data_IF_824019417140
#
_entry.id   IF_824019417140
#
_cell.length_a   1.000
_cell.length_b   1.000
_cell.length_c   1.000
_cell.angle_alpha   90.00
_cell.angle_beta   90.00
_cell.angle_gamma   90.00
#
_symmetry.space_group_name_H-M   'P 1'
#
loop_
_entity.id
_entity.type
_entity.pdbx_description
1 polymer ?
#
# COMPACT_ATOMS: atom_id res chain seq x y z
N UNK A 1 21.71 -37.11 76.32
CA UNK A 1 20.56 -36.39 75.70
C UNK A 1 20.72 -35.34 75.86
N UNK A 2 20.04 -34.34 74.68
CA UNK A 2 20.05 -33.02 74.08
C UNK A 2 21.12 -32.47 73.05
N UNK A 3 20.64 -32.40 72.09
CA UNK A 3 20.98 -31.66 70.47
C UNK A 3 20.70 -30.23 70.57
N UNK A 4 21.64 -29.51 69.80
CA UNK A 4 21.45 -28.39 69.28
C UNK A 4 21.28 -28.39 68.00
N UNK A 5 20.11 -27.58 67.68
CA UNK A 5 19.52 -27.24 66.40
C UNK A 5 20.55 -26.70 65.67
N UNK A 6 21.10 -27.37 64.23
CA UNK A 6 21.90 -26.39 62.91
C UNK A 6 20.62 -25.55 62.64
N UNK A 7 20.22 -24.34 62.40
CA UNK A 7 19.46 -23.52 61.86
C UNK A 7 20.16 -23.71 60.06
N UNK A 8 19.73 -24.63 59.27
CA UNK A 8 19.39 -24.27 57.80
C UNK A 8 18.61 -23.07 57.55
N UNK A 9 19.88 -22.68 56.76
CA UNK A 9 19.03 -21.30 55.52
C UNK A 9 18.28 -22.16 54.72
N UNK A 10 17.08 -21.68 54.56
CA UNK A 10 15.43 -22.70 53.36
C UNK A 10 15.92 -21.12 52.89
N UNK A 11 17.17 -20.95 51.82
CA UNK A 11 16.74 -19.63 50.66
C UNK A 11 15.45 -20.67 49.72
N UNK A 12 14.55 -20.06 50.16
CA UNK A 12 13.55 -20.35 48.79
C UNK A 12 13.99 -19.52 47.92
N UNK A 13 14.48 -20.06 46.77
CA UNK A 13 14.87 -19.87 45.81
C UNK A 13 13.08 -19.64 44.34
N UNK A 14 12.78 -18.69 45.13
CA UNK A 14 11.11 -17.89 44.39
C UNK A 14 11.74 -17.11 43.28
N UNK A 15 12.16 -17.37 42.27
CA UNK A 15 12.84 -16.23 41.24
C UNK A 15 12.88 -17.45 40.03
N UNK A 16 11.81 -18.24 39.71
CA UNK A 16 11.85 -18.69 38.38
C UNK A 16 11.17 -17.27 37.62
N UNK A 17 11.88 -16.48 36.95
CA UNK A 17 11.61 -15.44 36.43
C UNK A 17 10.66 -15.81 35.01
N UNK A 18 9.40 -15.57 34.92
CA UNK A 18 8.66 -15.24 34.17
C UNK A 18 9.19 -14.52 32.98
N UNK A 19 9.73 -15.01 32.01
CA UNK A 19 10.59 -14.05 30.81
C UNK A 19 9.29 -13.22 30.92
N UNK A 20 9.95 -12.06 30.31
CA UNK A 20 9.39 -10.85 29.54
C UNK A 20 8.81 -11.24 28.86
N UNK A 21 7.66 -11.02 27.85
CA UNK A 21 6.99 -11.48 26.83
C UNK A 21 7.67 -11.13 25.84
N UNK A 22 8.41 -9.45 25.52
CA UNK A 22 9.18 -9.32 24.58
C UNK A 22 10.54 -10.03 24.56
N UNK A 23 11.04 -10.54 25.45
CA UNK A 23 12.43 -11.49 25.33
C UNK A 23 11.99 -12.82 24.72
N UNK A 24 10.63 -13.00 24.97
CA UNK A 24 10.57 -14.14 24.18
C UNK A 24 10.26 -14.37 23.04
N UNK A 25 8.94 -13.79 23.03
CA UNK A 25 9.42 -12.80 21.27
C UNK A 25 10.65 -12.39 20.48
N UNK A 26 11.07 -11.96 21.34
CA UNK A 26 12.50 -11.67 20.60
C UNK A 26 13.46 -13.20 20.01
N UNK A 27 13.33 -14.06 21.07
CA UNK A 27 14.26 -15.44 21.44
C UNK A 27 13.34 -16.11 20.07
N UNK A 28 11.98 -16.28 19.83
CA UNK A 28 11.37 -16.60 18.67
C UNK A 28 11.49 -16.18 17.78
N UNK A 29 11.84 -14.98 17.47
CA UNK A 29 12.13 -14.47 16.00
C UNK A 29 13.68 -14.76 15.58
N UNK A 30 14.57 -14.51 16.50
CA UNK A 30 15.78 -14.99 16.54
C UNK A 30 16.05 -16.35 16.31
N UNK A 31 15.26 -17.07 16.37
CA UNK A 31 15.42 -18.86 16.12
C UNK A 31 14.43 -18.86 14.96
N UNK A 32 13.31 -18.48 14.01
CA UNK A 32 12.90 -18.22 12.55
C UNK A 32 14.06 -18.05 11.90
N UNK A 33 14.41 -16.88 12.33
CA UNK A 33 15.73 -16.31 11.42
C UNK A 33 17.22 -17.36 11.26
N UNK A 34 17.22 -17.94 12.16
CA UNK A 34 18.41 -19.13 12.22
C UNK A 34 18.04 -19.85 11.73
N UNK A 35 16.24 -20.19 10.93
CA UNK A 35 16.09 -21.49 10.41
C UNK A 35 15.89 -20.74 8.77
N UNK A 36 16.29 -20.06 8.29
CA UNK A 36 15.91 -19.42 7.29
C UNK A 36 17.40 -19.59 6.22
N UNK A 37 16.49 -20.52 4.83
CA UNK A 37 18.07 -20.26 3.88
C UNK A 37 19.53 -19.54 4.09
N UNK A 38 18.73 -18.08 4.34
CA UNK A 38 20.30 -17.59 4.60
C UNK A 38 20.93 -17.67 5.41
N UNK A 39 20.68 -18.48 5.98
CA UNK A 39 21.60 -18.72 7.76
C UNK A 39 22.02 -19.71 7.83
N UNK A 40 21.29 -20.64 7.39
CA UNK A 40 21.66 -22.41 7.08
C UNK A 40 22.41 -22.38 6.13
N UNK A 41 22.53 -21.58 4.85
CA UNK A 41 23.57 -21.84 3.93
C UNK A 41 23.01 -23.50 2.66
N UNK A 42 22.03 -23.91 3.17
CA UNK A 42 21.49 -25.00 2.53
C UNK A 42 19.85 -24.61 1.83
N UNK A 43 19.70 -25.48 1.15
CA UNK A 43 18.16 -25.76 1.06
C UNK A 43 17.30 -26.41 2.18
N UNK A 44 16.25 -25.82 1.90
CA UNK A 44 15.53 -26.33 3.04
C UNK A 44 14.80 -27.92 2.61
N UNK A 45 15.40 -28.94 3.66
CA UNK A 45 15.14 -29.90 3.04
C UNK A 45 13.65 -30.58 4.18
N UNK A 46 13.38 -31.72 4.20
CA UNK A 46 12.00 -31.92 4.68
C UNK A 46 11.94 -31.61 6.38
N UNK A 47 12.97 -31.78 6.68
CA UNK A 47 12.71 -31.08 8.82
C UNK A 47 12.95 -30.12 8.69
N UNK A 48 13.58 -29.31 8.18
CA UNK A 48 14.00 -28.03 8.34
C UNK A 48 12.69 -27.06 7.83
N UNK A 49 11.94 -27.48 6.67
CA UNK A 49 10.76 -27.37 6.43
C UNK A 49 9.90 -27.40 7.43
N UNK A 50 9.81 -28.08 8.34
CA UNK A 50 8.59 -28.85 9.62
C UNK A 50 8.64 -27.71 10.54
N UNK A 51 10.35 -27.72 10.51
CA UNK A 51 10.71 -27.04 11.48
C UNK A 51 10.33 -25.68 11.80
N UNK A 52 10.29 -24.81 10.77
CA UNK A 52 10.21 -23.33 10.00
C UNK A 52 8.69 -23.11 10.01
N UNK A 53 7.79 -24.28 9.58
CA UNK A 53 6.34 -24.02 9.37
C UNK A 53 6.30 -24.24 10.82
N UNK A 54 6.90 -24.94 11.69
CA UNK A 54 6.29 -24.75 13.39
C UNK A 54 6.09 -23.41 14.36
N UNK A 55 7.79 -23.28 13.63
CA UNK A 55 7.95 -21.41 14.20
C UNK A 55 7.17 -20.60 13.65
N UNK A 56 6.81 -20.31 12.35
CA UNK A 56 6.02 -19.69 11.36
C UNK A 56 4.84 -19.34 12.26
N UNK A 57 4.23 -20.78 12.00
CA UNK A 57 2.49 -20.39 13.21
C UNK A 57 2.75 -20.37 14.61
N UNK A 58 3.87 -20.62 15.10
CA UNK A 58 3.67 -19.75 16.65
C UNK A 58 3.69 -18.08 16.41
N UNK A 59 4.82 -17.65 15.58
CA UNK A 59 4.93 -16.46 15.43
C UNK A 59 3.65 -15.62 14.76
N UNK A 60 2.65 -16.33 13.84
CA UNK A 60 1.33 -16.06 13.74
C UNK A 60 0.19 -15.76 14.85
N UNK A 61 0.15 -17.20 15.50
CA UNK A 61 -0.29 -16.36 16.79
C UNK A 61 -0.46 -16.17 17.67
N UNK A 62 1.69 -15.62 18.08
CA UNK A 62 1.25 -14.84 18.74
C UNK A 62 1.23 -13.08 18.39
N UNK A 63 1.29 -12.96 17.16
CA UNK A 63 0.88 -11.86 16.23
C UNK A 63 -0.31 -11.26 16.57
N UNK A 64 -1.24 -11.99 17.06
CA UNK A 64 -2.83 -11.61 17.71
C UNK A 64 -2.71 -11.13 18.38
N UNK A 65 -1.85 -11.15 19.69
CA UNK A 65 -1.60 -10.30 20.79
C UNK A 65 -0.67 -9.42 20.87
N UNK A 66 0.38 -9.81 19.64
CA UNK A 66 1.78 -8.54 19.97
C UNK A 66 2.21 -8.47 18.46
N UNK A 67 1.22 -7.80 17.93
CA UNK A 67 1.09 -7.12 16.15
C UNK A 67 2.66 -6.71 16.35
N UNK A 68 2.42 -5.57 17.09
CA UNK A 68 3.44 -4.46 16.68
C UNK A 68 5.31 -5.23 16.89
N UNK A 69 5.25 -5.63 18.32
CA UNK A 69 6.56 -6.02 18.53
C UNK A 69 7.01 -7.56 17.48
N UNK A 70 6.33 -8.05 16.88
CA UNK A 70 6.37 -9.24 15.80
C UNK A 70 6.74 -8.70 14.88
N UNK A 71 6.04 -7.77 14.00
CA UNK A 71 6.16 -7.27 12.78
C UNK A 71 7.20 -6.45 12.61
N UNK A 72 7.92 -5.82 13.70
CA UNK A 72 9.10 -5.01 14.30
C UNK A 72 10.63 -5.82 13.70
N UNK A 73 9.72 -7.34 14.61
CA UNK A 73 10.90 -8.53 14.44
C UNK A 73 11.17 -8.83 13.39
N UNK A 74 10.18 -8.71 12.35
CA UNK A 74 9.82 -9.68 10.79
C UNK A 74 10.83 -8.87 10.05
N UNK A 75 10.41 -7.28 10.39
CA UNK A 75 11.16 -6.35 9.62
C UNK A 75 12.33 -6.71 9.67
N UNK A 76 12.82 -6.18 10.94
CA UNK A 76 14.13 -6.81 11.28
C UNK A 76 15.13 -7.77 10.87
N UNK A 77 14.68 -9.14 10.40
CA UNK A 77 15.18 -10.16 9.87
C UNK A 77 15.11 -10.02 8.74
N UNK A 78 14.30 -9.39 7.63
CA UNK A 78 13.72 -9.18 6.47
C UNK A 78 14.80 -8.08 5.61
N UNK A 79 15.43 -6.82 6.63
CA UNK A 79 16.35 -6.29 6.38
C UNK A 79 17.88 -7.08 6.33
N UNK A 80 17.83 -7.62 7.11
CA UNK A 80 19.18 -8.57 7.52
C UNK A 80 19.36 -9.60 5.81
N UNK A 81 18.08 -9.90 5.68
CA UNK A 81 18.28 -10.92 4.72
C UNK A 81 18.42 -10.20 3.22
N UNK A 82 17.93 -8.75 3.43
CA UNK A 82 18.34 -8.18 1.89
C UNK A 82 19.20 -7.21 2.28
N UNK A 83 20.28 -7.53 3.30
CA UNK A 83 21.85 -6.64 2.91
C UNK A 83 22.57 -8.20 2.88
N UNK A 84 22.29 -9.17 2.91
CA UNK A 84 23.28 -9.96 2.61
C UNK A 84 23.65 -10.39 1.49
N UNK A 85 24.83 -9.74 2.12
CA UNK A 85 26.16 -9.74 0.42
C UNK A 85 26.59 -11.34 -0.20
N UNK A 86 26.48 -11.61 0.91
CA UNK A 86 28.01 -13.10 0.53
C UNK A 86 26.74 -14.63 0.65
N UNK A 87 25.57 -14.45 0.77
CA UNK A 87 24.55 -15.50 0.03
C UNK A 87 24.15 -15.60 -1.19
N UNK A 88 23.96 -17.18 -1.46
CA UNK A 88 23.10 -17.52 -2.65
C UNK A 88 21.89 -16.20 -3.05
N UNK A 89 21.70 -15.88 -4.38
CA UNK A 89 20.78 -15.36 -4.75
C UNK A 89 19.47 -16.00 -4.19
N UNK A 90 19.63 -17.22 -4.82
CA UNK A 90 18.35 -18.54 -4.37
C UNK A 90 18.11 -18.35 -3.07
N UNK A 91 19.13 -18.73 -1.81
CA UNK A 91 18.39 -18.66 -0.71
C UNK A 91 18.21 -17.40 -0.03
N UNK A 92 18.34 -15.84 -0.70
CA UNK A 92 17.98 -14.79 -0.42
C UNK A 92 16.16 -14.43 -0.89
N UNK A 93 16.48 -15.26 -2.01
CA UNK A 93 14.67 -14.73 -2.55
C UNK A 93 14.02 -15.83 -1.80
N UNK A 94 14.06 -17.20 -1.50
CA UNK A 94 13.75 -18.33 -0.61
C UNK A 94 12.86 -17.57 0.40
N UNK A 95 14.47 -17.19 0.99
CA UNK A 95 14.28 -16.59 2.71
C UNK A 95 13.01 -15.32 2.84
N UNK A 96 12.92 -14.01 1.49
CA UNK A 96 12.12 -13.33 1.20
C UNK A 96 11.00 -13.82 1.28
N UNK A 97 10.52 -14.74 0.81
CA UNK A 97 9.07 -15.14 0.17
C UNK A 97 8.49 -15.98 1.26
N UNK A 98 9.32 -16.86 2.19
CA UNK A 98 8.93 -17.18 3.63
C UNK A 98 8.52 -16.00 4.68
N UNK A 99 9.37 -15.19 4.41
CA UNK A 99 9.18 -13.62 5.25
C UNK A 99 7.77 -13.09 4.74
N UNK A 100 7.88 -12.74 3.65
CA UNK A 100 6.66 -12.42 3.46
C UNK A 100 5.46 -13.38 3.49
N UNK A 101 5.53 -14.22 3.43
CA UNK A 101 4.42 -15.38 3.89
C UNK A 101 4.08 -15.06 5.17
N UNK A 102 5.03 -14.83 6.12
CA UNK A 102 4.83 -14.97 7.70
C UNK A 102 4.32 -13.07 7.83
N UNK A 103 4.58 -12.15 7.31
CA UNK A 103 4.28 -10.78 7.70
C UNK A 103 3.19 -11.04 6.86
N UNK A 104 2.41 -11.66 6.09
CA UNK A 104 0.78 -11.69 5.47
C UNK A 104 -0.10 -12.24 6.22
N UNK A 105 0.40 -13.16 6.73
CA UNK A 105 -0.77 -14.30 7.82
C UNK A 105 -0.38 -13.14 9.05
N UNK A 106 0.48 -12.70 9.53
CA UNK A 106 0.56 -11.84 10.55
C UNK A 106 -0.20 -10.14 10.80
N UNK A 107 -0.49 -9.79 9.27
CA UNK A 107 -1.62 -8.70 9.01
C UNK A 107 -3.00 -9.55 8.82
N UNK A 108 -3.23 -10.61 8.12
CA UNK A 108 -4.34 -11.02 7.79
C UNK A 108 -5.19 -11.49 9.37
N UNK A 109 -5.01 -12.28 10.13
CA UNK A 109 -4.80 -11.99 11.26
C UNK A 109 -5.04 -10.28 12.12
N UNK A 110 -4.69 -9.56 11.82
CA UNK A 110 -4.56 -8.26 12.62
C UNK A 110 -6.18 -7.33 12.44
N UNK A 111 -6.77 -6.75 13.23
CA UNK A 111 -7.89 -6.00 12.85
C UNK A 111 -7.73 -4.74 12.67
N UNK A 112 -8.50 -4.26 11.71
CA UNK A 112 -8.46 -3.09 11.52
C UNK A 112 -8.55 -1.70 12.57
N UNK A 113 -7.24 -1.19 12.36
CA UNK A 113 -6.65 -0.04 13.44
C UNK A 113 -7.54 0.63 13.28
N UNK A 114 -8.00 0.92 14.84
CA UNK A 114 -8.79 1.97 15.63
C UNK A 114 -7.71 2.98 16.43
N UNK A 115 -8.07 3.95 16.29
CA UNK A 115 -7.42 5.44 16.51
C UNK A 115 -6.20 5.50 16.04
N UNK A 116 -5.08 6.75 16.39
CA UNK A 116 -4.03 7.04 16.32
C UNK A 116 -2.83 6.18 17.31
N UNK A 117 -1.77 5.92 16.96
CA UNK A 117 -0.51 5.07 17.64
C UNK A 117 0.52 5.19 16.51
N UNK A 118 1.63 5.91 17.93
CA UNK A 118 2.69 6.21 17.15
C UNK A 118 3.18 4.82 16.47
N UNK A 119 3.99 3.69 18.03
CA UNK A 119 4.64 2.62 17.33
C UNK A 119 4.13 1.45 16.03
N UNK A 120 2.54 1.98 16.36
CA UNK A 120 2.10 0.91 15.34
C UNK A 120 2.34 2.40 13.64
N UNK A 121 2.12 3.35 13.86
CA UNK A 121 2.25 4.11 12.11
C UNK A 121 3.79 3.94 11.90
N UNK A 122 4.24 3.66 13.42
CA UNK A 122 5.89 3.61 12.80
C UNK A 122 6.09 2.37 12.08
N UNK A 123 5.50 1.03 12.97
CA UNK A 123 5.73 -0.32 12.43
C UNK A 123 5.31 -0.53 10.97
N UNK A 124 4.38 0.43 10.44
CA UNK A 124 3.49 0.20 9.24
C UNK A 124 4.84 0.80 8.42
N UNK A 125 5.35 2.29 8.74
CA UNK A 125 6.21 2.85 8.02
C UNK A 125 7.01 1.76 7.50
N UNK A 126 7.57 1.18 8.52
CA UNK A 126 8.77 -0.01 8.38
C UNK A 126 8.64 -1.28 7.50
N UNK A 127 7.40 -1.60 7.35
CA UNK A 127 6.50 -2.78 6.33
C UNK A 127 7.22 -1.60 5.59
N UNK A 128 6.01 -1.34 4.99
CA UNK A 128 6.11 -0.48 4.01
C UNK A 128 7.35 -0.20 2.88
N UNK A 129 8.66 0.55 4.14
CA UNK A 129 9.38 0.55 3.28
C UNK A 129 10.46 -0.97 2.41
N UNK A 130 10.57 -1.90 3.63
CA UNK A 130 10.98 -2.94 3.27
C UNK A 130 10.26 -3.98 1.96
N UNK A 131 8.80 -3.40 1.67
CA UNK A 131 7.98 -3.44 0.65
C UNK A 131 8.12 -2.79 -0.78
N UNK A 132 8.82 -1.87 -0.55
CA UNK A 132 9.07 -1.04 -1.89
C UNK A 132 10.33 -1.62 -2.26
N UNK A 133 11.74 -2.00 -1.47
CA UNK A 133 12.40 -2.11 -1.87
C UNK A 133 12.33 -3.44 -2.78
N UNK A 134 11.70 -4.28 -1.95
CA UNK A 134 11.12 -5.21 -2.05
C UNK A 134 10.67 -5.81 -4.25
N UNK A 135 9.38 -5.04 -4.40
CA UNK A 135 8.71 -4.86 -5.30
C UNK A 135 10.04 -4.18 -6.59
N UNK A 136 10.68 -3.01 -6.15
CA UNK A 136 11.47 -3.18 -7.01
C UNK A 136 13.14 -3.39 -7.49
N UNK A 137 12.70 -5.00 -6.35
CA UNK A 137 13.73 -5.57 -6.98
C UNK A 137 14.28 -6.74 -8.06
N UNK A 138 12.97 -6.81 -9.10
CA UNK A 138 12.81 -6.89 -10.15
C UNK A 138 12.33 -8.52 -9.90
N UNK A 139 12.03 -9.25 -8.66
CA UNK A 139 12.10 -10.93 -8.78
C UNK A 139 10.45 -10.64 -8.64
N UNK A 140 10.07 -11.38 -9.33
CA UNK A 140 8.78 -11.02 -9.69
C UNK A 140 7.73 -11.69 -8.56
N UNK A 141 8.06 -12.99 -8.12
CA UNK A 141 7.29 -13.74 -7.01
C UNK A 141 7.38 -13.06 -5.63
N UNK A 142 8.57 -13.22 -5.20
CA UNK A 142 8.94 -11.76 -3.91
C UNK A 142 7.84 -10.38 -4.21
N UNK A 143 7.75 -10.10 -5.31
CA UNK A 143 7.19 -8.52 -5.99
C UNK A 143 5.54 -8.53 -5.72
N UNK A 144 5.28 -9.71 -6.23
CA UNK A 144 3.89 -10.26 -5.92
C UNK A 144 3.13 -10.68 -5.06
N UNK A 145 4.30 -10.90 -3.65
CA UNK A 145 3.99 -11.20 -1.95
C UNK A 145 4.13 -9.80 -1.33
N UNK A 146 5.30 -9.00 -2.11
CA UNK A 146 5.24 -7.89 -0.93
C UNK A 146 4.18 -6.92 -1.44
N UNK A 147 3.44 -6.78 -2.92
CA UNK A 147 2.06 -5.96 -3.11
C UNK A 147 0.79 -6.33 -2.19
N UNK A 148 1.06 -7.87 -2.32
CA UNK A 148 -0.01 -8.57 -1.36
C UNK A 148 -0.03 -7.99 0.95
N UNK A 149 1.25 -7.82 0.58
CA UNK A 149 1.31 -7.34 2.02
C UNK A 149 1.02 -6.13 1.98
N UNK A 150 1.67 -4.97 1.27
CA UNK A 150 0.79 -3.92 0.82
C UNK A 150 -0.55 -3.44 0.80
N UNK A 151 -1.53 -4.34 0.09
CA UNK A 151 -2.65 -4.32 -0.20
C UNK A 151 -3.47 -4.79 0.96
N UNK A 152 -2.63 -5.58 2.21
CA UNK A 152 -3.19 -6.10 3.06
C UNK A 152 -3.22 -4.56 4.63
N UNK A 153 -2.20 -4.20 4.24
CA UNK A 153 -1.58 -3.13 5.15
C UNK A 153 -2.53 -1.79 4.94
N UNK A 154 -3.17 -2.05 3.72
CA UNK A 154 -4.16 -1.09 3.03
C UNK A 154 -5.57 -1.51 4.00
N UNK A 155 -5.87 -2.56 3.98
CA UNK A 155 -6.99 -3.00 4.25
C UNK A 155 -7.25 -2.82 5.90
N UNK A 156 -6.29 -2.42 6.81
CA UNK A 156 -6.17 -2.46 7.79
C UNK A 156 -5.24 -1.43 8.47
N UNK A 157 -4.79 -0.32 7.90
CA UNK A 157 -4.28 1.25 8.28
C UNK A 157 -4.42 1.87 6.76
N UNK A 158 -5.00 1.74 6.13
CA UNK A 158 -5.65 3.15 5.19
C UNK A 158 -5.29 5.09 5.30
N UNK A 159 -5.80 5.01 6.57
CA UNK A 159 -5.28 6.29 6.84
C UNK A 159 -3.84 6.60 7.38
N UNK A 160 -3.09 5.37 7.62
CA UNK A 160 -1.87 6.05 7.62
C UNK A 160 -0.76 6.27 6.45
N UNK A 161 -1.78 4.87 5.53
CA UNK A 161 -0.65 4.72 4.11
C UNK A 161 -1.39 6.63 3.34
N UNK A 162 -2.24 6.54 3.15
CA UNK A 162 -3.19 8.02 2.75
C UNK A 162 -2.48 9.06 3.69
N UNK A 163 -2.05 9.68 4.74
CA UNK A 163 -1.16 10.33 5.19
C UNK A 163 0.16 10.09 4.80
N UNK A 164 0.96 9.44 4.21
CA UNK A 164 2.32 9.11 4.10
C UNK A 164 2.06 9.66 2.70
N UNK A 165 1.48 8.94 1.84
CA UNK A 165 1.01 9.45 0.12
C UNK A 165 0.92 11.29 0.23
N UNK A 166 -0.25 11.89 1.35
CA UNK A 166 -0.55 13.11 1.54
C UNK A 166 0.90 13.84 1.66
N UNK A 167 1.83 13.62 2.97
CA UNK A 167 3.42 14.12 2.68
C UNK A 167 4.23 13.82 1.71
N UNK A 168 4.55 12.93 0.85
CA UNK A 168 4.98 12.41 -0.07
C UNK A 168 4.47 13.74 -1.24
N UNK A 169 3.63 13.10 -1.87
CA UNK A 169 2.77 14.39 -2.47
C UNK A 169 3.37 16.15 -2.45
N UNK A 170 3.12 16.36 -1.45
CA UNK A 170 3.87 17.77 -0.48
C UNK A 170 5.55 18.05 -0.92
N UNK A 171 6.02 16.95 -0.51
CA UNK A 171 7.70 16.52 -1.07
C UNK A 171 7.88 17.13 -2.59
N UNK A 172 7.01 16.20 -3.16
CA UNK A 172 6.87 16.29 -4.82
C UNK A 172 6.22 17.71 -5.62
N UNK A 173 5.75 18.59 -4.44
CA UNK A 173 4.83 19.78 -5.25
C UNK A 173 6.15 20.99 -4.69
N UNK A 174 7.16 20.72 -3.49
CA UNK A 174 8.26 21.62 -3.25
C UNK A 174 9.30 21.32 -3.85
N UNK A 175 10.27 22.54 -3.94
CA UNK A 175 11.52 22.54 -4.49
C UNK A 175 12.74 21.97 -3.70
N UNK A 176 12.72 23.01 -2.74
CA UNK A 176 13.94 22.26 -2.10
C UNK A 176 13.56 21.77 -0.97
N UNK A 177 13.52 20.33 -1.94
CA UNK A 177 13.90 19.26 -0.99
C UNK A 177 15.32 18.09 -1.34
N UNK A 178 15.49 17.21 0.09
CA UNK A 178 16.94 16.62 -0.77
C UNK A 178 16.30 15.15 -1.54
N UNK A 179 17.59 14.78 -2.07
CA UNK A 179 17.24 13.66 -3.05
C UNK A 179 16.57 12.18 -2.26
N UNK A 180 17.12 12.28 -0.90
CA UNK A 180 16.62 11.09 -0.03
C UNK A 180 15.02 11.45 0.57
N UNK A 181 14.53 12.64 0.38
CA UNK A 181 12.98 13.07 0.81
C UNK A 181 12.37 12.60 -0.41
N UNK A 182 12.55 13.08 -1.35
CA UNK A 182 12.23 12.64 -2.87
C UNK A 182 12.12 11.50 -3.12
N UNK A 183 13.24 10.29 -2.92
CA UNK A 183 12.66 8.62 -3.08
C UNK A 183 12.44 8.34 -1.61
N UNK A 184 12.30 8.61 -1.09
CA UNK A 184 11.27 8.15 0.18
C UNK A 184 9.51 8.82 -0.27
N UNK A 185 9.39 10.03 -0.34
CA UNK A 185 7.90 9.80 -1.00
C UNK A 185 7.51 9.63 -2.24
N UNK A 186 8.69 9.18 -3.33
CA UNK A 186 8.16 8.09 -4.53
C UNK A 186 7.57 6.98 -3.94
N UNK A 187 8.32 6.48 -2.96
CA UNK A 187 8.10 5.35 -2.88
C UNK A 187 6.87 5.06 -2.20
N UNK A 188 6.67 5.99 -0.75
CA UNK A 188 4.91 6.06 -0.74
C UNK A 188 4.01 6.29 -1.47
N UNK A 189 3.83 7.03 -2.46
CA UNK A 189 3.19 7.52 -3.60
C UNK A 189 3.15 6.27 -4.29
N UNK A 190 4.16 5.41 -4.97
CA UNK A 190 3.68 4.35 -5.29
C UNK A 190 3.51 3.43 -5.20
N UNK A 191 3.43 3.09 -3.60
CA UNK A 191 2.94 2.03 -2.75
C UNK A 191 1.35 2.27 -2.34
N UNK A 192 1.01 3.30 -2.80
CA UNK A 192 -0.92 3.94 -2.70
C UNK A 192 -1.17 3.41 -3.56
N UNK A 193 -0.73 2.91 -4.84
CA UNK A 193 -1.24 2.19 -6.22
C UNK A 193 -1.49 0.78 -5.81
N UNK A 194 -0.98 0.40 -4.55
CA UNK A 194 -1.12 -1.63 -4.09
C UNK A 194 -2.91 -1.02 -3.08
N UNK A 195 -2.83 -0.11 -2.82
CA UNK A 195 -3.91 0.02 -2.09
C UNK A 195 -5.17 -0.09 -2.06
N UNK A 196 -6.61 -0.54 -2.09
CA UNK A 196 -7.73 -0.07 -2.24
C UNK A 196 -9.08 0.43 -1.18
N UNK A 197 -9.36 1.50 -1.54
CA UNK A 197 -10.18 2.30 -0.32
C UNK A 197 -11.55 1.80 -0.92
N UNK A 198 -12.75 1.78 0.40
CA UNK A 198 -13.68 1.98 -0.44
C UNK A 198 -14.72 3.31 -0.55
N UNK A 199 -15.45 3.90 -1.05
CA UNK A 199 -16.10 4.91 -1.25
C UNK A 199 -15.31 6.20 -0.65
N UNK A 200 -15.82 6.11 0.54
CA UNK A 200 -15.42 7.20 1.54
C UNK A 200 -14.17 7.97 1.50
N UNK A 201 -13.13 6.74 1.63
CA UNK A 201 -11.88 6.56 1.12
C UNK A 201 -11.46 7.45 0.21
N UNK A 202 -11.96 6.94 -0.81
CA UNK A 202 -11.81 7.10 -2.28
C UNK A 202 -12.12 8.66 -2.12
N UNK A 203 -13.43 8.95 -1.80
CA UNK A 203 -13.54 10.73 -1.98
C UNK A 203 -12.38 11.55 -1.03
N UNK A 204 -11.83 11.16 0.13
CA UNK A 204 -11.17 11.86 0.86
C UNK A 204 -9.85 11.60 -0.12
N UNK A 205 -9.40 10.69 -0.97
CA UNK A 205 -7.94 10.31 -1.60
C UNK A 205 -8.22 11.46 -2.52
N UNK A 206 -9.08 11.72 -3.13
CA UNK A 206 -9.47 12.61 -4.50
C UNK A 206 -9.54 13.77 -3.89
N UNK A 207 -9.86 14.11 -3.00
CA UNK A 207 -9.95 15.65 -2.36
C UNK A 207 -8.08 16.24 -1.85
N UNK A 208 -7.56 14.89 -1.28
CA UNK A 208 -6.45 14.86 -0.92
C UNK A 208 -5.38 15.36 -2.26
N UNK A 209 -5.56 14.26 -2.87
CA UNK A 209 -4.55 14.57 -4.70
C UNK A 209 -5.09 15.95 -4.93
N UNK A 210 -6.15 16.11 -4.82
CA UNK A 210 -6.77 17.36 -5.55
C UNK A 210 -6.07 18.74 -4.94
N UNK A 211 -6.35 19.04 -3.64
CA UNK A 211 -5.38 19.98 -2.62
C UNK A 211 -3.70 20.33 -3.43
N UNK A 212 -3.24 19.06 -3.29
CA UNK A 212 -1.39 19.35 -3.62
C UNK A 212 -1.23 19.27 -4.90
N UNK A 213 -2.21 20.11 -5.84
CA UNK A 213 -2.26 19.42 -7.47
C UNK A 213 -1.66 20.88 -7.72
N UNK A 214 -0.98 21.35 -8.77
CA UNK A 214 -0.40 20.10 -9.54
C UNK A 214 1.15 19.82 -9.30
N UNK A 215 1.71 18.50 -8.97
CA UNK A 215 2.84 18.17 -8.92
C UNK A 215 4.01 18.52 -9.86
N UNK A 216 4.90 18.52 -9.61
CA UNK A 216 5.79 18.61 -10.52
C UNK A 216 6.38 18.39 -11.67
N UNK A 217 6.48 18.50 -12.69
CA UNK A 217 6.96 17.83 -14.35
C UNK A 217 7.13 16.48 -13.71
N UNK A 218 8.71 16.19 -13.58
CA UNK A 218 9.11 14.89 -13.15
C UNK A 218 8.62 14.06 -12.77
N UNK A 219 7.60 14.35 -11.40
CA UNK A 219 6.83 14.06 -10.62
C UNK A 219 5.26 13.15 -11.35
N UNK A 220 4.24 14.28 -12.42
CA UNK A 220 3.55 13.76 -12.42
C UNK A 220 2.72 13.10 -13.00
N UNK A 221 3.95 11.37 -13.80
CA UNK A 221 3.44 10.43 -14.32
C UNK A 221 3.13 9.66 -13.16
N UNK A 222 3.80 9.91 -12.16
CA UNK A 222 4.06 9.01 -10.97
C UNK A 222 2.53 9.19 -10.02
N UNK A 223 2.74 10.33 -9.98
CA UNK A 223 0.96 10.82 -9.09
C UNK A 223 -0.35 10.23 -10.12
N UNK A 224 -0.33 10.80 -11.56
CA UNK A 224 -1.36 10.38 -12.51
C UNK A 224 -1.42 8.45 -12.31
N UNK A 225 -0.47 8.05 -12.49
CA UNK A 225 -0.25 6.40 -12.48
C UNK A 225 -0.51 5.74 -11.01
N UNK A 226 -0.55 6.36 -9.89
CA UNK A 226 -0.92 6.43 -8.45
C UNK A 226 -2.51 6.44 -8.50
N UNK A 227 -2.86 7.40 -8.98
CA UNK A 227 -4.29 7.81 -8.54
C UNK A 227 -5.33 7.31 -10.32
N UNK A 228 -4.93 6.44 -10.99
CA UNK A 228 -5.53 5.74 -11.96
C UNK A 228 -5.77 4.49 -11.30
N UNK A 229 -4.52 3.94 -11.09
CA UNK A 229 -4.33 2.65 -10.09
C UNK A 229 -5.98 2.85 -8.48
N UNK A 230 -5.48 3.26 -8.23
CA UNK A 230 -6.52 3.46 -6.77
C UNK A 230 -7.89 3.46 -7.60
N UNK A 231 -8.34 4.27 -8.49
CA UNK A 231 -9.56 4.81 -8.94
C UNK A 231 -9.94 3.12 -9.81
N UNK A 232 -8.96 2.40 -10.19
CA UNK A 232 -9.03 1.30 -11.27
C UNK A 232 -9.52 -0.22 -10.08
N UNK A 233 -8.58 0.05 -8.49
CA UNK A 233 -8.76 -0.91 -7.49
C UNK A 233 -10.22 -0.29 -7.42
N UNK A 234 -10.54 0.70 -6.95
CA UNK A 234 -11.92 0.64 -6.15
C UNK A 234 -12.76 -0.27 -7.08
N UNK A 235 -13.13 0.60 -8.55
CA UNK A 235 -14.09 -0.36 -9.26
C UNK A 235 -13.59 -2.23 -9.17
N UNK A 236 -12.62 -2.77 -9.29
CA UNK A 236 -12.18 -3.87 -9.05
C UNK A 236 -12.76 -4.85 -8.70
N UNK A 237 -12.68 -4.17 -6.92
CA UNK A 237 -13.10 -4.15 -5.52
C UNK A 237 -14.15 -4.24 -5.24
N UNK A 238 -15.01 -3.36 -5.75
CA UNK A 238 -16.22 -2.44 -5.15
C UNK A 238 -17.25 -2.61 -6.46
N UNK A 239 -17.70 -3.92 -6.88
CA UNK A 239 -18.57 -3.39 -8.03
C UNK A 239 -20.02 -3.50 -8.14
N UNK A 240 -20.52 -3.84 -6.79
CA UNK A 240 -21.96 -3.28 -6.43
C UNK A 240 -21.55 -2.18 -5.78
N UNK A 241 -20.70 -1.33 -5.37
CA UNK A 241 -21.14 0.10 -4.58
C UNK A 241 -20.49 1.41 -6.28
N UNK A 242 -19.83 0.56 -7.03
CA UNK A 242 -19.63 1.24 -8.23
C UNK A 242 -20.91 0.87 -9.00
N UNK A 243 -21.30 0.09 -9.26
CA UNK A 243 -23.06 -0.38 -9.74
C UNK A 243 -24.17 0.52 -9.41
N UNK A 244 -23.92 0.51 -7.83
CA UNK A 244 -24.97 1.91 -6.92
C UNK A 244 -24.83 2.85 -7.40
N UNK A 245 -23.35 3.15 -7.65
CA UNK A 245 -23.32 5.00 -7.77
C UNK A 245 -23.50 5.53 -9.60
N UNK A 246 -23.40 4.18 -10.18
CA UNK A 246 -23.62 5.00 -11.70
C UNK A 246 -25.78 5.07 -11.58
N UNK A 247 -26.50 4.35 -11.04
CA UNK A 247 -27.88 4.71 -10.98
C UNK A 247 -27.91 5.98 -9.76
N UNK A 248 -27.57 6.16 -8.82
CA UNK A 248 -27.59 6.98 -7.65
C UNK A 248 -26.24 8.06 -7.67
N UNK A 249 -25.93 8.65 -8.15
CA UNK A 249 -25.22 9.70 -7.87
C UNK A 249 -24.79 10.16 -6.42
N UNK A 250 -23.38 10.26 -5.81
CA UNK A 250 -23.22 10.24 -4.59
C UNK A 250 -22.67 12.19 -4.55
N UNK A 251 -23.39 13.25 -4.22
CA UNK A 251 -23.33 14.44 -4.32
C UNK A 251 -21.24 14.68 -3.77
N UNK A 252 -21.24 14.28 -2.68
CA UNK A 252 -19.22 14.01 -2.56
C UNK A 252 -18.84 14.05 -3.29
N UNK A 253 -18.85 12.25 -3.52
CA UNK A 253 -18.03 11.98 -5.21
C UNK A 253 -17.83 12.72 -6.02
N UNK A 254 -19.14 12.82 -6.85
CA UNK A 254 -19.35 13.51 -7.98
C UNK A 254 -18.74 14.77 -8.00
N UNK A 255 -18.72 15.71 -6.79
CA UNK A 255 -18.14 16.79 -6.44
C UNK A 255 -16.17 16.72 -6.13
N UNK A 256 -16.17 15.69 -6.04
CA UNK A 256 -14.47 15.42 -5.66
C UNK A 256 -13.92 15.30 -7.36
N UNK A 257 -14.64 14.38 -8.05
CA UNK A 257 -14.27 14.10 -9.16
C UNK A 257 -14.26 15.10 -9.99
N UNK A 258 -14.90 15.85 -10.02
CA UNK A 258 -15.51 17.28 -11.35
C UNK A 258 -14.68 18.03 -10.79
N UNK A 259 -13.94 18.30 -9.30
CA UNK A 259 -13.03 19.04 -9.21
C UNK A 259 -11.65 18.75 -9.56
N UNK A 260 -11.31 17.68 -9.56
CA UNK A 260 -10.10 16.97 -10.03
C UNK A 260 -10.22 16.80 -11.21
N UNK A 261 -11.36 16.40 -12.06
CA UNK A 261 -10.94 16.82 -13.55
C UNK A 261 -10.41 17.92 -14.23
N UNK A 262 -11.27 19.10 -13.24
CA UNK A 262 -11.04 20.40 -13.40
C UNK A 262 -9.79 20.81 -13.33
N UNK A 263 -9.34 20.48 -12.02
CA UNK A 263 -8.09 20.69 -12.35
C UNK A 263 -7.05 20.19 -12.49
N UNK A 264 -7.16 18.88 -13.55
CA UNK A 264 -6.18 18.38 -14.45
C UNK A 264 -6.51 19.10 -15.93
N UNK A 265 -7.77 19.81 -16.32
CA UNK A 265 -7.71 20.53 -17.36
C UNK A 265 -6.61 21.47 -18.01
N UNK A 266 -5.59 21.15 -17.91
CA UNK A 266 -4.61 22.31 -18.02
C UNK A 266 -4.10 22.52 -19.63
N UNK A 267 -4.37 23.93 -20.43
CA UNK A 267 -3.95 24.02 -21.52
C UNK A 267 -2.18 23.48 -22.14
N UNK A 268 -1.62 22.78 -21.74
CA UNK A 268 0.02 22.03 -21.54
C UNK A 268 -0.77 20.80 -22.08
N UNK A 269 -0.68 20.99 -23.27
CA UNK A 269 -0.98 19.46 -24.37
C UNK A 269 0.11 18.00 -23.29
N UNK A 270 1.23 18.35 -23.45
CA UNK A 270 1.97 17.01 -22.94
C UNK A 270 2.07 16.76 -21.57
N UNK A 271 1.34 17.76 -20.56
CA UNK A 271 0.82 17.41 -19.55
C UNK A 271 -0.76 16.92 -19.51
N UNK A 272 -1.44 17.51 -20.13
CA UNK A 272 -2.48 16.76 -20.54
C UNK A 272 -2.94 15.41 -20.51
N UNK A 273 -2.13 15.19 -21.43
CA UNK A 273 -2.07 13.59 -22.00
C UNK A 273 -1.52 13.16 -21.26
N UNK A 274 -0.82 13.07 -19.88
CA UNK A 274 -0.55 12.17 -18.82
C UNK A 274 -1.70 12.42 -18.12
N UNK A 275 -2.39 13.32 -18.01
CA UNK A 275 -3.85 12.97 -17.21
C UNK A 275 -4.83 12.52 -17.57
N UNK A 276 -4.66 12.04 -18.95
CA UNK A 276 -5.78 11.52 -19.91
C UNK A 276 -6.46 10.22 -18.80
N UNK A 277 -5.75 9.29 -18.38
CA UNK A 277 -6.18 8.05 -18.09
C UNK A 277 -7.05 8.27 -16.49
N UNK A 278 -6.26 9.21 -15.68
CA UNK A 278 -7.24 9.82 -14.72
C UNK A 278 -8.44 9.98 -15.12
N UNK A 279 -8.58 11.29 -16.28
CA UNK A 279 -9.57 11.75 -16.47
C UNK A 279 -10.60 10.87 -16.95
N UNK A 280 -10.46 9.86 -17.91
CA UNK A 280 -11.87 9.06 -18.20
C UNK A 280 -12.22 8.35 -17.23
N UNK A 281 -11.07 7.71 -16.17
CA UNK A 281 -11.31 7.12 -14.75
C UNK A 281 -12.70 7.84 -13.96
N UNK A 282 -11.81 8.83 -13.59
CA UNK A 282 -12.54 10.00 -12.87
C UNK A 282 -14.37 10.46 -13.65
N UNK A 283 -14.21 9.97 -14.97
CA UNK A 283 -15.80 10.45 -15.56
C UNK A 283 -16.32 8.72 -15.35
N UNK A 284 -15.71 7.73 -15.54
CA UNK A 284 -16.22 6.45 -15.28
C UNK A 284 -16.79 6.03 -13.82
N UNK A 285 -16.31 6.70 -12.68
CA UNK A 285 -16.60 6.83 -11.29
C UNK A 285 -17.71 7.91 -10.89
N UNK A 286 -17.74 8.83 -11.80
CA UNK A 286 -18.86 10.06 -11.84
C UNK A 286 -20.01 10.13 -12.70
N UNK A 287 -21.26 9.12 -12.36
CA UNK A 287 -22.49 8.61 -13.48
C UNK A 287 -23.41 10.18 -14.15
N UNK A 288 -23.18 11.19 -13.71
CA UNK A 288 -23.81 12.31 -14.08
C UNK A 288 -23.30 12.76 -15.42
N UNK A 289 -21.94 12.12 -15.51
CA UNK A 289 -21.50 12.65 -16.69
C UNK A 289 -21.38 11.75 -18.04
N UNK A 290 -21.59 10.50 -17.64
CA UNK A 290 -21.83 9.36 -19.05
C UNK A 290 -23.12 9.33 -19.47
N UNK A 291 -24.52 9.51 -19.04
CA UNK A 291 -25.29 9.64 -19.32
C UNK A 291 -26.03 10.51 -19.66
N UNK A 292 -25.71 12.20 -19.33
CA UNK A 292 -25.38 13.03 -20.09
C UNK A 292 -24.37 13.28 -21.44
N UNK A 293 -23.56 12.98 -21.22
CA UNK A 293 -22.59 13.04 -22.54
C UNK A 293 -23.42 12.32 -23.55
N UNK A 294 -23.85 10.75 -23.43
CA UNK A 294 -24.72 9.41 -24.22
C UNK A 294 -25.40 10.33 -24.87
N UNK A 295 -26.88 10.82 -23.82
CA UNK A 295 -27.77 11.27 -24.42
C UNK A 295 -27.66 13.10 -25.01
N UNK A 296 -26.44 13.77 -25.04
CA UNK A 296 -26.23 14.69 -25.76
C UNK A 296 -25.88 14.57 -27.20
N UNK A 297 -25.58 13.22 -27.61
CA UNK A 297 -25.45 12.92 -28.93
C UNK A 297 -26.69 12.47 -29.94
N UNK A 298 -27.99 12.71 -28.85
CA UNK A 298 -29.37 12.47 -29.84
C UNK A 298 -30.18 13.61 -30.02
N UNK A 299 -29.87 14.31 -29.66
CA UNK A 299 -30.63 15.80 -29.55
C UNK A 299 -29.91 17.14 -29.83
N UNK A 300 -30.34 18.16 -31.09
CA UNK A 300 -30.18 19.45 -30.83
C UNK A 300 -29.95 20.57 -29.47
N UNK A 301 -29.55 19.85 -28.67
CA UNK A 301 -29.86 20.27 -27.33
C UNK A 301 -28.61 21.12 -26.46
N UNK A 302 -27.69 21.25 -27.48
CA UNK A 302 -26.14 21.72 -26.54
C UNK A 302 -26.37 22.65 -25.18
N UNK A 303 -27.25 23.51 -25.70
CA UNK A 303 -27.78 25.18 -25.00
C UNK A 303 -27.97 25.19 -23.62
N UNK A 304 -28.36 24.10 -22.93
CA UNK A 304 -28.82 23.70 -21.40
C UNK A 304 -28.26 22.56 -20.61
N UNK A 305 -26.95 22.52 -21.23
CA UNK A 305 -26.13 21.42 -20.57
C UNK A 305 -25.45 21.83 -19.24
N UNK A 306 -25.17 21.33 -18.20
CA UNK A 306 -24.50 22.02 -16.47
C UNK A 306 -23.00 22.27 -17.48
N UNK A 307 -22.27 23.16 -17.72
CA UNK A 307 -20.60 23.25 -18.07
C UNK A 307 -20.02 22.35 -17.74
N UNK A 308 -19.58 21.52 -16.63
CA UNK A 308 -19.00 20.80 -16.84
C UNK A 308 -19.11 19.26 -17.24
N UNK A 309 -20.61 19.00 -17.54
CA UNK A 309 -21.06 17.69 -19.06
C UNK A 309 -20.04 18.37 -19.74
N UNK A 310 -20.26 19.98 -20.66
CA UNK A 310 -20.11 20.04 -21.63
C UNK A 310 -18.46 19.86 -21.80
N UNK A 311 -17.89 20.45 -20.77
CA UNK A 311 -16.20 20.31 -20.65
C UNK A 311 -15.76 18.62 -20.64
N UNK A 312 -16.01 18.06 -20.11
CA UNK A 312 -16.33 16.59 -20.09
C UNK A 312 -16.32 15.57 -21.75
N UNK A 313 -17.79 15.98 -21.89
CA UNK A 313 -18.00 15.48 -23.51
C UNK A 313 -16.55 16.15 -24.45
N UNK A 314 -16.47 17.69 -24.26
CA UNK A 314 -15.10 17.89 -25.25
C UNK A 314 -13.74 17.59 -25.08
N UNK A 315 -13.37 16.97 -24.36
CA UNK A 315 -12.90 15.91 -23.49
C UNK A 315 -12.76 14.50 -24.41
N UNK A 316 -13.84 13.78 -24.20
CA UNK A 316 -13.70 12.63 -24.46
C UNK A 316 -13.53 12.76 -26.14
N UNK A 317 -13.93 13.75 -26.72
CA UNK A 317 -14.10 13.78 -27.92
C UNK A 317 -12.32 14.01 -29.10
N UNK A 318 -12.15 15.09 -28.35
CA UNK A 318 -10.43 15.53 -28.16
C UNK A 318 -9.38 14.18 -28.19
N UNK A 319 -9.61 13.30 -27.22
CA UNK A 319 -9.64 12.03 -27.05
C UNK A 319 -9.42 10.86 -28.22
N UNK A 320 -10.41 10.69 -28.61
CA UNK A 320 -11.24 10.04 -29.61
C UNK A 320 -10.47 10.12 -30.69
N UNK A 321 -10.16 11.96 -30.99
CA UNK A 321 -9.75 12.32 -32.16
C UNK A 321 -8.17 11.86 -32.46
N UNK A 322 -7.78 12.21 -31.11
CA UNK A 322 -5.86 11.89 -31.06
C UNK A 322 -5.77 10.65 -31.24
N UNK A 323 -6.48 9.48 -30.36
CA UNK A 323 -6.44 8.17 -30.66
C UNK A 323 -6.52 7.68 -32.21
N UNK A 324 -7.46 8.02 -32.80
CA UNK A 324 -8.14 7.44 -34.83
C UNK A 324 -6.80 8.20 -35.22
N UNK A 325 -6.17 9.56 -35.09
CA UNK A 325 -5.67 10.49 -35.85
C UNK A 325 -4.10 9.37 -35.57
N UNK A 326 -3.45 8.67 -34.53
CA UNK A 326 -2.07 8.20 -34.07
C UNK A 326 -2.31 6.65 -34.97
N UNK A 327 -3.26 5.97 -34.61
CA UNK A 327 -3.66 4.66 -35.28
C UNK A 327 -3.55 5.01 -37.31
N UNK A 328 -3.54 6.24 -37.85
CA UNK A 328 -3.53 6.23 -39.29
C UNK A 328 -2.52 6.92 -39.48
N UNK A 329 -1.44 7.35 -38.94
CA UNK A 329 0.19 7.95 -38.67
C UNK A 329 0.87 6.65 -38.81
N UNK A 330 0.23 5.37 -38.15
CA UNK A 330 1.01 4.04 -38.05
C UNK A 330 0.61 2.85 -39.13
N UNK A 331 -0.04 2.85 -40.07
CA UNK A 331 -0.37 2.31 -40.84
C UNK A 331 0.11 3.00 -42.35
#
# INVERSE_FOLDING_TARGET
MSTRPISQSVSHNKNKSLQKPEEWISTLIQRYQDQLPTRTGKVLDRESRELLNTTHACITNVSRHHCITVMQGLVRVLKAVNASKWTAPLAISQSRLVILQTLLECLQETQPFQGRNLDRDTMIKNVLNEMWIIVQSGNAGASDKAILVVSRVGDIAAPVLMARAEMGLNVMQEEDNTEESIQEAQSFVALMSYVTLDLDQLCKFLHMVTSLWPPRKEHLESVCSMTSSVLWKFIEKYPDTFSSLQHSPYPHVTDATDTMFNTMNTPEMKRRCVCWPVQMLLIAVSPCSLEAISHAQDHQGLPNLPENVIIKRQFVDMVGSTVQSERTQSK
#
